data_IF_038080530101
#
_entry.id   IF_038080530101
#
_cell.length_a   1.000
_cell.length_b   1.000
_cell.length_c   1.000
_cell.angle_alpha   90.00
_cell.angle_beta   90.00
_cell.angle_gamma   90.00
#
_symmetry.space_group_name_H-M   'P 1'
#
loop_
_entity.id
_entity.type
_entity.pdbx_description
1 polymer ?
#
# COMPACT_ATOMS: atom_id res chain seq x y z
N UNK A 1 -28.64 5.26 -37.62
CA UNK A 1 -27.77 4.88 -36.78
C UNK A 1 -28.13 3.60 -35.46
N UNK A 2 -28.83 2.82 -35.82
CA UNK A 2 -29.43 1.72 -35.09
C UNK A 2 -29.49 0.43 -35.12
N UNK A 3 -28.97 -0.02 -35.88
CA UNK A 3 -28.50 -1.69 -36.16
C UNK A 3 -26.81 -2.50 -35.33
N UNK A 4 -25.89 -1.40 -35.53
CA UNK A 4 -24.60 -1.65 -34.68
C UNK A 4 -24.62 -1.23 -33.72
N UNK A 5 -25.81 -0.69 -33.04
CA UNK A 5 -25.61 -0.25 -31.68
C UNK A 5 -26.21 -1.47 -30.65
N UNK A 6 -27.14 -1.69 -31.03
CA UNK A 6 -27.72 -3.34 -30.83
C UNK A 6 -27.00 -4.57 -30.72
N UNK A 7 -26.06 -4.77 -31.83
CA UNK A 7 -24.57 -4.91 -31.75
C UNK A 7 -23.68 -5.17 -30.89
N UNK A 8 -23.46 -3.57 -30.55
CA UNK A 8 -21.84 -3.00 -30.22
C UNK A 8 -21.50 -3.81 -28.74
N UNK A 9 -20.72 -4.68 -28.97
CA UNK A 9 -19.58 -5.48 -27.97
C UNK A 9 -19.24 -4.58 -27.11
N UNK A 10 -19.58 -2.95 -26.69
CA UNK A 10 -18.99 -2.41 -25.97
C UNK A 10 -19.53 -2.42 -24.71
N UNK A 11 -20.87 -2.48 -24.51
CA UNK A 11 -21.77 -2.35 -23.62
C UNK A 11 -21.27 -3.95 -22.53
N UNK A 12 -20.94 -5.12 -23.06
CA UNK A 12 -20.50 -6.33 -22.67
C UNK A 12 -19.08 -6.12 -22.08
N UNK A 13 -18.33 -5.93 -23.39
CA UNK A 13 -16.81 -5.44 -22.85
C UNK A 13 -16.69 -4.72 -21.53
N UNK A 14 -17.28 -3.62 -21.35
CA UNK A 14 -17.07 -2.81 -20.34
C UNK A 14 -17.92 -3.43 -18.89
N UNK A 15 -18.60 -4.39 -18.88
CA UNK A 15 -18.77 -5.06 -17.72
C UNK A 15 -17.96 -6.34 -17.22
N UNK A 16 -17.16 -6.59 -18.38
CA UNK A 16 -16.49 -7.81 -18.32
C UNK A 16 -15.03 -7.34 -17.93
N UNK A 17 -14.64 -5.52 -18.10
CA UNK A 17 -13.36 -5.17 -17.40
C UNK A 17 -13.54 -4.77 -16.13
N UNK A 18 -14.29 -4.26 -15.89
CA UNK A 18 -15.44 -4.09 -14.59
C UNK A 18 -15.13 -5.31 -13.38
N UNK A 19 -15.42 -6.24 -14.34
CA UNK A 19 -15.25 -7.46 -13.33
C UNK A 19 -14.28 -7.68 -12.97
N UNK A 20 -13.43 -7.53 -13.93
CA UNK A 20 -11.47 -7.63 -14.04
C UNK A 20 -11.01 -6.81 -13.11
N UNK A 21 -11.55 -5.56 -12.54
CA UNK A 21 -10.56 -4.97 -11.81
C UNK A 21 -11.22 -5.17 -10.78
N UNK A 22 -12.55 -5.26 -10.14
CA UNK A 22 -13.08 -5.51 -8.74
C UNK A 22 -11.86 -7.29 -8.30
N UNK A 23 -12.72 -7.57 -9.32
CA UNK A 23 -11.16 -8.98 -9.05
C UNK A 23 -9.91 -8.84 -8.40
N UNK A 24 -9.32 -7.84 -9.47
CA UNK A 24 -7.98 -7.64 -8.88
C UNK A 24 -7.92 -6.40 -7.41
N UNK A 25 -9.06 -5.86 -7.29
CA UNK A 25 -8.76 -5.23 -5.70
C UNK A 25 -9.20 -6.22 -4.56
N UNK A 26 -10.05 -7.09 -5.10
CA UNK A 26 -10.24 -8.35 -3.89
C UNK A 26 -8.89 -9.12 -3.88
N UNK A 27 -8.25 -9.31 -4.97
CA UNK A 27 -6.93 -9.83 -5.03
C UNK A 27 -6.19 -9.64 -3.95
N UNK A 28 -5.94 -8.24 -3.81
CA UNK A 28 -4.86 -7.23 -3.70
C UNK A 28 -4.81 -7.00 -1.85
N UNK A 29 -6.76 -7.66 -1.52
CA UNK A 29 -6.81 -7.83 -0.54
C UNK A 29 -6.67 -8.71 0.39
N UNK A 30 -6.75 -10.04 -0.25
CA UNK A 30 -6.17 -11.35 0.02
C UNK A 30 -5.35 -11.19 1.12
N UNK A 31 -6.09 -12.22 2.44
CA UNK A 31 -4.98 -12.54 3.35
C UNK A 31 -3.80 -13.98 3.18
N UNK A 32 -3.02 -14.17 4.13
CA UNK A 32 -2.61 -15.50 3.81
C UNK A 32 -3.73 -16.71 3.81
N UNK A 33 -4.18 -17.89 3.11
CA UNK A 33 -4.18 -18.99 3.26
C UNK A 33 -5.96 -18.28 2.89
N UNK A 34 -6.26 -17.14 1.95
CA UNK A 34 -7.58 -16.44 1.25
C UNK A 34 -7.22 -16.84 -0.31
N UNK A 35 -8.06 -17.15 -1.11
CA UNK A 35 -8.18 -16.87 -2.33
C UNK A 35 -9.21 -16.68 -2.78
N UNK A 36 -9.44 -16.13 -4.14
CA UNK A 36 -10.50 -15.02 -5.09
C UNK A 36 -10.22 -16.43 -6.14
N UNK A 37 -11.58 -16.67 -6.59
CA UNK A 37 -11.74 -17.39 -8.38
C UNK A 37 -13.00 -16.51 -9.21
N UNK A 38 -12.93 -17.24 -10.38
CA UNK A 38 -13.27 -15.98 -10.84
C UNK A 38 -14.13 -16.89 -12.14
N UNK A 39 -15.13 -16.84 -12.14
CA UNK A 39 -16.49 -17.13 -13.37
C UNK A 39 -16.38 -19.20 -12.95
N UNK A 40 -16.65 -19.18 -11.23
CA UNK A 40 -16.43 -20.37 -11.09
C UNK A 40 -17.85 -20.93 -10.45
N UNK A 41 -18.34 -19.88 -9.21
CA UNK A 41 -19.55 -19.91 -8.15
C UNK A 41 -20.00 -18.97 -8.79
N UNK A 42 -20.17 -18.11 -9.33
CA UNK A 42 -20.54 -16.74 -9.45
C UNK A 42 -19.27 -16.04 -10.00
N UNK A 43 -19.80 -15.23 -10.59
CA UNK A 43 -18.66 -13.59 -11.89
C UNK A 43 -17.45 -13.62 -10.88
N UNK A 44 -17.44 -13.99 -9.38
CA UNK A 44 -16.29 -13.86 -8.28
C UNK A 44 -17.10 -14.22 -7.36
N UNK A 45 -15.98 -15.19 -6.38
CA UNK A 45 -15.97 -15.73 -5.37
C UNK A 45 -14.88 -15.82 -4.86
N UNK A 46 -14.56 -15.19 -3.15
CA UNK A 46 -13.55 -15.29 -2.08
C UNK A 46 -13.86 -16.76 -1.41
N UNK A 47 -12.92 -17.11 -0.74
CA UNK A 47 -12.92 -18.68 0.06
C UNK A 47 -11.73 -17.49 1.14
N UNK A 48 -12.08 -17.17 2.61
CA UNK A 48 -11.30 -17.21 3.86
C UNK A 48 -11.20 -18.17 4.05
N UNK A 49 -10.00 -18.16 5.15
CA UNK A 49 -9.19 -19.24 6.26
C UNK A 49 -10.12 -20.07 7.12
N UNK A 50 -11.26 -19.93 7.06
CA UNK A 50 -12.57 -20.67 7.84
C UNK A 50 -13.24 -21.61 6.55
N UNK A 51 -12.90 -21.62 5.39
CA UNK A 51 -13.54 -22.11 4.06
C UNK A 51 -14.77 -21.42 3.97
N UNK A 52 -15.33 -20.02 4.20
CA UNK A 52 -16.45 -19.36 4.61
C UNK A 52 -16.06 -19.24 2.59
N UNK A 53 -17.04 -19.20 1.87
CA UNK A 53 -17.35 -18.83 0.40
C UNK A 53 -18.24 -17.23 0.43
N UNK A 54 -17.85 -16.29 -0.17
CA UNK A 54 -18.66 -15.07 -0.32
C UNK A 54 -18.62 -15.39 -1.81
N UNK A 55 -19.79 -15.29 -2.62
CA UNK A 55 -20.40 -15.11 -4.46
C UNK A 55 -20.64 -13.55 -4.31
N UNK A 56 -19.92 -13.10 -5.56
CA UNK A 56 -20.03 -11.61 -5.56
C UNK A 56 -20.34 -11.88 -7.16
N UNK A 57 -21.22 -11.29 -6.73
CA UNK A 57 -22.21 -11.00 -8.61
C UNK A 57 -22.03 -9.30 -8.78
N UNK A 58 -21.06 -9.35 -9.61
CA UNK A 58 -20.86 -8.03 -10.42
C UNK A 58 -21.83 -7.31 -11.35
N UNK A 59 -22.54 -6.43 -11.16
CA UNK A 59 -23.40 -5.68 -12.38
C UNK A 59 -22.54 -3.89 -12.51
N UNK A 60 -22.30 -3.80 -13.52
CA UNK A 60 -22.02 -2.37 -14.13
C UNK A 60 -22.79 -2.12 -15.47
N UNK A 61 -22.93 -0.54 -15.13
CA UNK A 61 -23.56 -0.17 -16.28
C UNK A 61 -23.21 1.45 -16.71
N UNK A 62 -23.33 1.46 -17.52
CA UNK A 62 -22.22 2.74 -18.59
C UNK A 62 -22.71 4.63 -17.87
N UNK A 63 -24.28 4.12 -17.58
CA UNK A 63 -24.72 5.71 -16.79
C UNK A 63 -25.03 5.53 -15.31
N UNK A 64 -24.33 5.77 -14.74
CA UNK A 64 -24.34 5.91 -12.95
C UNK A 64 -25.45 6.66 -12.37
N UNK A 65 -26.47 7.22 -13.31
CA UNK A 65 -27.91 7.81 -12.70
C UNK A 65 -28.84 7.27 -12.86
N UNK A 66 -28.98 5.49 -12.84
CA UNK A 66 -30.07 4.87 -12.51
C UNK A 66 -29.35 4.20 -11.37
N UNK A 67 -30.36 4.14 -9.95
CA UNK A 67 -30.61 3.20 -8.96
C UNK A 67 -31.13 2.34 -9.29
N UNK A 68 -30.41 0.94 -8.32
CA UNK A 68 -31.51 -0.20 -8.55
C UNK A 68 -33.01 -0.19 -8.14
N UNK A 69 -34.19 -0.54 -8.82
CA UNK A 69 -35.28 -0.26 -8.62
C UNK A 69 -35.65 -1.52 -8.35
N UNK A 70 -36.99 -1.69 -7.76
CA UNK A 70 -37.65 -2.81 -7.18
C UNK A 70 -38.29 -3.95 -8.24
N UNK A 71 -37.90 -3.34 -9.66
CA UNK A 71 -38.07 -3.90 -10.76
C UNK A 71 -37.18 -4.36 -11.37
N UNK A 72 -35.67 -4.09 -11.59
CA UNK A 72 -34.63 -4.43 -11.71
C UNK A 72 -34.62 -5.57 -12.18
N UNK A 73 -34.52 -5.91 -13.67
CA UNK A 73 -34.44 -7.26 -14.03
C UNK A 73 -33.14 -8.26 -13.79
N UNK A 74 -31.75 -7.54 -14.12
CA UNK A 74 -30.88 -7.86 -13.43
C UNK A 74 -30.88 -8.18 -11.83
N UNK A 75 -31.37 -7.84 -11.15
CA UNK A 75 -31.67 -7.86 -9.08
C UNK A 75 -32.45 -9.23 -9.10
N UNK A 76 -33.65 -9.64 -10.03
CA UNK A 76 -34.44 -10.32 -9.80
C UNK A 76 -34.05 -11.69 -10.86
N UNK A 77 -33.07 -11.62 -11.63
CA UNK A 77 -32.22 -12.67 -12.14
C UNK A 77 -30.92 -13.87 -11.38
N UNK A 78 -30.49 -11.89 -11.00
CA UNK A 78 -29.33 -12.50 -9.87
C UNK A 78 -30.14 -13.39 -8.45
N UNK A 79 -31.15 -13.08 -7.76
CA UNK A 79 -31.61 -13.70 -6.69
C UNK A 79 -32.32 -14.78 -7.14
N UNK A 80 -32.92 -15.19 -8.30
CA UNK A 80 -33.47 -16.30 -8.61
C UNK A 80 -31.83 -17.62 -8.94
N UNK A 81 -30.80 -16.87 -9.79
CA UNK A 81 -29.70 -17.52 -9.77
C UNK A 81 -28.86 -18.19 -8.07
N UNK A 82 -28.92 -17.52 -7.55
CA UNK A 82 -28.30 -17.39 -5.47
C UNK A 82 -29.35 -18.79 -5.35
N UNK A 83 -30.39 -18.37 -5.39
CA UNK A 83 -32.20 -19.46 -5.00
C UNK A 83 -31.50 -20.35 -5.58
N UNK A 84 -31.04 -21.11 -6.99
CA UNK A 84 -31.06 -22.23 -7.31
C UNK A 84 -29.61 -22.40 -6.71
N UNK A 85 -28.60 -21.90 -6.71
CA UNK A 85 -27.50 -22.26 -5.93
C UNK A 85 -27.56 -22.76 -4.49
N UNK A 86 -28.01 -22.14 -4.18
CA UNK A 86 -28.10 -22.20 -2.10
C UNK A 86 -28.85 -23.90 -1.90
N UNK A 87 -29.70 -24.14 -2.78
CA UNK A 87 -30.37 -25.70 -2.75
C UNK A 87 -29.40 -26.45 -3.26
N UNK A 88 -28.30 -26.53 -3.53
CA UNK A 88 -27.12 -27.30 -4.33
C UNK A 88 -26.21 -27.59 -3.22
N UNK A 89 -25.69 -26.04 -2.64
CA UNK A 89 -24.29 -25.99 -2.34
C UNK A 89 -24.87 -25.87 -0.30
N UNK A 90 -24.32 -26.89 -0.05
CA UNK A 90 -24.48 -27.25 1.53
C UNK A 90 -23.67 -26.48 2.75
N UNK A 91 -22.43 -25.52 2.15
CA UNK A 91 -22.38 -24.81 3.03
C UNK A 91 -23.34 -23.49 3.70
N UNK A 92 -22.90 -23.89 4.99
CA UNK A 92 -23.87 -23.13 6.24
C UNK A 92 -23.86 -21.52 5.86
N UNK A 93 -22.64 -21.51 5.78
CA UNK A 93 -21.85 -20.05 6.16
C UNK A 93 -21.56 -19.45 4.77
N UNK A 94 -22.46 -19.02 4.02
CA UNK A 94 -22.40 -18.22 1.92
C UNK A 94 -22.81 -16.92 2.44
N UNK A 95 -22.16 -16.14 2.15
CA UNK A 95 -22.08 -14.79 1.70
C UNK A 95 -23.06 -14.65 0.23
N UNK A 96 -23.44 -13.48 0.10
CA UNK A 96 -24.02 -13.74 -1.76
C UNK A 96 -23.83 -11.61 -1.10
N UNK A 97 -22.95 -11.16 -2.35
CA UNK A 97 -22.38 -10.11 -2.44
C UNK A 97 -23.02 -9.44 -4.29
N UNK A 98 -24.35 -8.58 -3.75
CA UNK A 98 -24.82 -7.88 -5.45
C UNK A 98 -23.58 -6.74 -5.69
N UNK A 99 -22.91 -6.95 -6.24
CA UNK A 99 -21.76 -5.62 -6.30
C UNK A 99 -22.05 -4.66 -7.47
N UNK A 100 -22.33 -3.45 -7.32
CA UNK A 100 -22.85 -2.15 -8.46
C UNK A 100 -22.04 -1.17 -8.16
N UNK A 101 -21.97 -0.38 -9.71
CA UNK A 101 -21.67 0.99 -9.42
C UNK A 101 -22.94 1.85 -9.44
N UNK A 102 -24.26 1.38 -9.19
CA UNK A 102 -25.76 1.73 -9.15
C UNK A 102 -25.62 2.15 -7.93
N UNK A 103 -26.17 3.26 -7.74
CA UNK A 103 -26.88 3.46 -5.93
C UNK A 103 -28.22 2.58 -5.48
N UNK A 104 -28.78 2.59 -4.69
CA UNK A 104 -30.01 1.91 -4.28
C UNK A 104 -31.06 2.72 -4.77
N UNK A 105 -32.51 2.60 -4.88
CA UNK A 105 -33.95 3.21 -4.58
C UNK A 105 -34.10 4.06 -3.64
N UNK A 106 -34.36 4.65 -3.41
CA UNK A 106 -35.26 5.56 -2.30
C UNK A 106 -36.99 4.77 -2.11
N UNK A 107 -36.98 3.90 -3.14
CA UNK A 107 -38.46 3.73 -2.71
C UNK A 107 -38.57 2.83 -1.61
N UNK A 108 -39.68 2.56 -1.33
CA UNK A 108 -39.63 1.26 -0.57
C UNK A 108 -40.27 0.01 -0.94
N UNK A 109 -39.86 -0.56 -0.51
CA UNK A 109 -39.65 -2.17 -0.90
C UNK A 109 -38.44 -3.57 -0.77
N UNK A 110 -39.04 -4.38 -1.85
CA UNK A 110 -37.65 -5.27 -2.04
C UNK A 110 -36.42 -5.04 -1.55
N UNK A 111 -35.87 -4.01 -2.82
CA UNK A 111 -34.40 -3.58 -2.45
C UNK A 111 -34.04 -3.53 -1.50
N UNK A 112 -35.05 -2.15 -0.63
CA UNK A 112 -34.29 -1.93 0.96
C UNK A 112 -34.37 -2.47 1.83
N UNK A 113 -35.26 -3.42 1.73
CA UNK A 113 -35.69 -4.67 2.57
C UNK A 113 -34.53 -5.99 2.43
N UNK A 114 -34.09 -5.70 1.01
CA UNK A 114 -33.07 -6.62 0.93
C UNK A 114 -31.15 -6.50 0.98
N UNK A 115 -31.21 -4.79 1.49
CA UNK A 115 -29.85 -3.93 1.42
C UNK A 115 -29.82 -3.77 3.20
N UNK A 116 -31.15 -3.94 3.95
CA UNK A 116 -31.05 -3.85 5.45
C UNK A 116 -30.14 -4.60 6.06
N UNK A 117 -29.41 -4.06 7.53
CA UNK A 117 -28.50 -4.91 7.83
C UNK A 117 -29.30 -6.21 9.22
N UNK A 118 -30.56 -5.67 8.93
CA UNK A 118 -31.50 -6.60 9.78
C UNK A 118 -32.54 -7.22 8.55
N UNK A 119 -32.19 -8.41 8.24
CA UNK A 119 -33.32 -9.51 7.36
C UNK A 119 -34.71 -9.22 8.10
N UNK A 120 -35.60 -8.30 7.85
CA UNK A 120 -37.34 -9.38 8.01
C UNK A 120 -37.78 -9.89 6.85
N UNK A 121 -37.03 -11.52 7.02
CA UNK A 121 -37.73 -12.25 6.31
C UNK A 121 -39.48 -12.24 5.90
N UNK A 122 -40.32 -12.11 7.04
CA UNK A 122 -41.95 -12.57 6.62
C UNK A 122 -42.01 -11.02 5.83
N UNK A 123 -41.27 -10.17 6.24
CA UNK A 123 -41.86 -8.75 4.49
C UNK A 123 -41.44 -8.73 3.89
N UNK A 124 -40.07 -9.38 3.23
CA UNK A 124 -39.47 -9.99 2.24
C UNK A 124 -40.50 -11.26 1.85
N UNK A 125 -41.29 -11.81 2.15
CA UNK A 125 -41.64 -12.44 1.42
C UNK A 125 -43.16 -12.25 0.94
N UNK A 126 -43.51 -11.30 1.77
CA UNK A 126 -45.06 -10.48 1.59
C UNK A 126 -44.70 -9.66 0.37
N UNK A 127 -43.57 -8.95 0.22
CA UNK A 127 -43.46 -7.90 -0.68
C UNK A 127 -43.05 -8.56 -2.26
N UNK A 128 -42.47 -9.35 -2.03
CA UNK A 128 -42.20 -10.71 -3.08
C UNK A 128 -43.95 -10.96 -3.99
N UNK A 129 -44.72 -11.19 -3.15
CA UNK A 129 -45.63 -11.87 -2.83
C UNK A 129 -46.33 -10.58 -3.60
N UNK A 130 -46.53 -9.51 -2.99
CA UNK A 130 -47.44 -8.34 -3.85
C UNK A 130 -46.46 -8.06 -5.30
N UNK A 131 -45.19 -7.82 -5.44
CA UNK A 131 -44.78 -7.43 -6.40
C UNK A 131 -45.58 -8.49 -7.87
N UNK A 132 -45.29 -9.92 -7.24
CA UNK A 132 -46.14 -10.70 -8.54
C UNK A 132 -47.34 -10.70 -8.43
N UNK A 133 -48.49 -10.63 -7.48
CA UNK A 133 -49.68 -10.09 -7.83
C UNK A 133 -49.90 -8.83 -8.86
N UNK A 134 -49.06 -7.47 -8.46
CA UNK A 134 -49.14 -6.31 -9.55
C UNK A 134 -48.41 -6.98 -10.96
N UNK A 135 -47.52 -7.96 -11.13
CA UNK A 135 -47.24 -7.80 -12.39
C UNK A 135 -47.74 -8.44 -13.38
N UNK A 136 -47.98 -8.03 -14.31
CA UNK A 136 -49.15 -8.30 -15.17
C UNK A 136 -48.77 -9.05 -16.81
N UNK A 137 -47.77 -9.03 -16.48
CA UNK A 137 -46.74 -9.52 -17.79
C UNK A 137 -46.46 -11.29 -17.74
N UNK A 138 -47.13 -11.97 -17.24
CA UNK A 138 -46.97 -13.37 -17.11
C UNK A 138 -46.23 -14.61 -17.79
N UNK A 139 -45.48 -13.92 -19.50
CA UNK A 139 -44.73 -14.25 -20.06
C UNK A 139 -43.48 -13.97 -20.32
N UNK A 140 -42.90 -12.42 -19.13
CA UNK A 140 -41.75 -12.17 -19.14
C UNK A 140 -40.65 -13.13 -18.43
N UNK A 141 -39.26 -12.49 -18.50
CA UNK A 141 -38.32 -13.35 -17.70
C UNK A 141 -38.21 -12.83 -15.87
N UNK A 142 -38.99 -11.19 -16.11
CA UNK A 142 -39.04 -10.92 -15.07
C UNK A 142 -40.10 -11.65 -13.54
N UNK A 143 -41.39 -11.86 -14.34
CA UNK A 143 -42.14 -12.76 -14.09
C UNK A 143 -41.81 -13.99 -13.63
N UNK A 144 -41.02 -14.78 -14.47
CA UNK A 144 -40.59 -16.02 -13.70
C UNK A 144 -39.63 -16.42 -13.10
N UNK A 145 -38.39 -15.12 -12.83
CA UNK A 145 -37.90 -15.18 -11.64
C UNK A 145 -38.57 -15.12 -10.30
N UNK A 146 -39.25 -13.81 -10.63
CA UNK A 146 -40.35 -13.67 -9.11
C UNK A 146 -41.13 -14.78 -8.63
N UNK A 147 -41.90 -15.27 -9.61
CA UNK A 147 -42.92 -16.35 -9.31
C UNK A 147 -41.58 -17.81 -8.38
N UNK A 148 -40.58 -17.67 -9.29
CA UNK A 148 -39.51 -19.46 -8.42
C UNK A 148 -39.33 -18.50 -7.53
N UNK A 149 -38.75 -17.11 -7.28
CA UNK A 149 -38.43 -17.05 -5.55
C UNK A 149 -39.90 -17.02 -4.70
N UNK A 150 -40.94 -16.35 -4.98
CA UNK A 150 -42.10 -16.43 -4.04
C UNK A 150 -42.84 -17.92 -3.87
N UNK A 151 -42.47 -19.12 -4.57
CA UNK A 151 -42.42 -20.15 -4.16
C UNK A 151 -41.27 -21.26 -3.73
N UNK A 152 -40.44 -20.46 -3.33
CA UNK A 152 -39.33 -21.01 -2.10
C UNK A 152 -39.80 -21.89 -0.79
N UNK A 153 -39.33 -22.65 -0.37
CA UNK A 153 -39.27 -23.25 1.08
C UNK A 153 -39.07 -22.20 1.73
N UNK A 154 -39.66 -22.40 2.67
CA UNK A 154 -39.18 -21.14 4.42
C UNK A 154 -38.13 -21.16 4.83
N UNK A 155 -37.49 -22.46 4.55
CA UNK A 155 -35.79 -22.65 4.78
C UNK A 155 -34.79 -22.48 3.99
N UNK A 156 -35.67 -22.54 2.88
CA UNK A 156 -34.35 -21.85 1.50
C UNK A 156 -34.46 -20.50 1.27
N UNK A 157 -35.45 -20.03 1.80
CA UNK A 157 -36.16 -18.63 1.02
C UNK A 157 -34.85 -17.43 2.40
N UNK A 158 -35.61 -18.13 3.98
CA UNK A 158 -34.48 -18.08 5.58
C UNK A 158 -33.26 -17.73 4.76
N UNK A 159 -32.20 -18.92 4.40
CA UNK A 159 -30.88 -18.92 4.34
C UNK A 159 -30.76 -17.79 2.90
N UNK A 160 -31.58 -17.97 1.91
CA UNK A 160 -30.98 -16.74 0.86
C UNK A 160 -31.12 -15.11 1.09
N UNK A 161 -32.21 -15.14 1.70
CA UNK A 161 -31.96 -13.53 2.04
C UNK A 161 -31.13 -13.33 3.56
N UNK A 162 -31.05 -14.12 3.99
CA UNK A 162 -29.77 -13.70 5.45
C UNK A 162 -28.35 -13.91 4.83
N UNK A 163 -28.02 -14.58 3.91
CA UNK A 163 -26.85 -14.43 2.93
C UNK A 163 -26.69 -13.26 2.24
N UNK A 164 -27.46 -12.30 1.92
CA UNK A 164 -27.63 -11.27 0.59
C UNK A 164 -27.09 -9.80 1.88
N UNK A 165 -26.17 -9.29 1.10
CA UNK A 165 -25.42 -8.11 1.48
C UNK A 165 -25.31 -7.22 0.08
N UNK A 166 -25.49 -5.73 -0.22
CA UNK A 166 -25.10 -4.77 -1.50
C UNK A 166 -23.77 -4.56 -1.10
N UNK A 167 -23.26 -4.38 -1.92
CA UNK A 167 -21.80 -3.09 -2.16
C UNK A 167 -22.41 -2.43 -3.21
N UNK A 168 -22.58 -1.06 -2.78
CA UNK A 168 -23.61 -0.59 -4.38
C UNK A 168 -22.46 1.05 -4.10
N UNK A 169 -23.33 2.05 -5.06
CA UNK A 169 -22.31 2.97 -5.66
C UNK A 169 -20.85 2.83 -5.75
N UNK A 170 -20.08 2.02 -6.02
CA UNK A 170 -18.98 1.12 -6.30
C UNK A 170 -18.31 1.68 -7.72
N UNK A 171 -18.28 3.47 -7.88
CA UNK A 171 -18.15 3.78 -9.03
C UNK A 171 -16.25 4.06 -8.73
N UNK A 172 -15.58 4.09 -9.91
CA UNK A 172 -13.73 4.89 -9.50
C UNK A 172 -13.01 3.52 -9.39
N UNK A 173 -13.52 2.68 -9.78
CA UNK A 173 -12.79 1.05 -9.52
C UNK A 173 -10.94 1.20 -9.22
N UNK A 174 -10.45 1.88 -10.37
CA UNK A 174 -9.23 2.09 -10.19
C UNK A 174 -8.81 3.12 -9.71
N UNK A 175 -9.57 3.88 -9.32
CA UNK A 175 -9.27 5.02 -8.22
C UNK A 175 -9.05 3.92 -6.87
N UNK A 176 -9.66 2.94 -6.28
CA UNK A 176 -10.43 2.04 -5.33
C UNK A 176 -9.00 1.81 -5.16
N UNK A 177 -8.10 0.74 -6.67
CA UNK A 177 -7.26 -0.03 -7.06
C UNK A 177 -6.08 0.53 -5.92
N UNK A 178 -5.97 1.94 -7.02
CA UNK A 178 -4.63 2.94 -6.39
C UNK A 178 -4.64 3.38 -4.77
N UNK A 179 -5.84 3.85 -4.56
CA UNK A 179 -6.05 4.31 -2.91
C UNK A 179 -5.31 2.97 -2.19
N UNK A 180 -5.82 1.46 -2.09
CA UNK A 180 -5.08 0.44 -1.92
C UNK A 180 -3.84 0.13 -2.27
N UNK A 181 -3.45 0.47 -3.40
CA UNK A 181 -1.82 -0.01 -3.23
C UNK A 181 -1.25 1.25 -2.39
N UNK A 182 -1.21 2.54 -2.13
CA UNK A 182 -1.09 3.55 -1.55
C UNK A 182 -0.42 2.95 0.19
N UNK A 183 -1.47 2.35 0.50
CA UNK A 183 -1.46 1.30 1.82
C UNK A 183 -0.41 0.34 1.55
N UNK A 184 0.25 -0.13 0.42
CA UNK A 184 1.45 -0.77 0.59
C UNK A 184 2.92 0.31 0.91
N UNK A 185 3.12 1.31 1.34
CA UNK A 185 3.88 2.42 1.24
C UNK A 185 5.00 2.61 -0.59
N UNK A 186 4.11 2.65 -1.24
CA UNK A 186 4.19 2.62 -2.72
C UNK A 186 4.51 4.70 -2.53
N UNK A 187 5.02 5.29 -2.88
CA UNK A 187 5.46 6.56 -3.44
C UNK A 187 4.58 6.81 -4.43
N UNK A 188 4.15 7.83 -4.32
CA UNK A 188 2.78 8.59 -5.08
C UNK A 188 3.20 9.03 -6.69
N UNK A 189 4.25 9.28 -6.86
CA UNK A 189 4.73 9.23 -8.70
C UNK A 189 5.09 8.07 -8.69
N UNK A 190 4.79 6.81 -8.41
CA UNK A 190 4.94 5.32 -8.32
C UNK A 190 3.97 4.72 -8.41
N UNK A 191 2.85 4.95 -8.12
CA UNK A 191 1.38 4.47 -8.13
C UNK A 191 0.41 4.17 -9.37
N UNK A 192 0.68 4.75 -10.11
CA UNK A 192 0.84 4.55 -11.78
C UNK A 192 1.29 3.18 -12.38
N UNK A 193 2.66 3.42 -12.10
CA UNK A 193 3.51 2.50 -12.99
C UNK A 193 3.24 1.15 -12.52
N UNK A 194 3.17 1.13 -10.63
CA UNK A 194 2.70 0.03 -10.22
C UNK A 194 1.62 -0.67 -10.61
N UNK A 195 0.23 0.31 -10.70
CA UNK A 195 -1.20 -0.12 -11.15
C UNK A 195 -0.88 -1.13 -12.20
N UNK A 196 -0.07 -0.17 -13.29
CA UNK A 196 0.03 -0.86 -15.06
C UNK A 196 0.92 -2.29 -14.45
N UNK A 197 1.64 -2.54 -13.86
CA UNK A 197 2.71 -3.67 -13.98
C UNK A 197 1.94 -4.60 -13.35
N UNK A 198 0.98 -4.41 -12.04
CA UNK A 198 0.09 -5.67 -11.18
C UNK A 198 -1.17 -5.96 -12.19
N UNK A 199 -1.68 -5.05 -12.80
CA UNK A 199 -2.85 -4.95 -13.57
C UNK A 199 -2.72 -5.96 -14.34
N UNK A 200 -1.41 -5.75 -15.38
CA UNK A 200 -0.65 -6.53 -16.75
C UNK A 200 -0.52 -7.63 -16.49
N UNK A 201 -0.05 -8.40 -15.28
CA UNK A 201 0.58 -9.90 -14.80
C UNK A 201 -1.04 -10.14 -14.41
N UNK A 202 -1.67 -9.47 -13.89
CA UNK A 202 -3.11 -10.23 -13.24
C UNK A 202 -3.82 -10.28 -14.95
N UNK A 203 -4.11 -9.40 -15.38
CA UNK A 203 -5.01 -10.03 -17.09
C UNK A 203 -4.20 -10.99 -17.51
N UNK A 204 -3.17 -10.91 -17.75
CA UNK A 204 -2.46 -11.72 -18.38
C UNK A 204 -2.23 -13.30 -18.45
N UNK A 205 -2.17 -13.65 -16.83
CA UNK A 205 -2.68 -14.63 -16.14
C UNK A 205 -4.14 -14.85 -16.34
N UNK A 206 -4.77 -13.84 -15.86
CA UNK A 206 -6.69 -14.58 -16.49
C UNK A 206 -6.38 -15.16 -17.93
N UNK A 207 -6.58 -14.31 -18.80
CA UNK A 207 -6.45 -14.42 -20.11
C UNK A 207 -5.93 -16.46 -20.72
N UNK A 208 -4.30 -16.30 -19.82
CA UNK A 208 -3.41 -17.91 -20.11
C UNK A 208 -4.58 -18.83 -19.73
N UNK A 209 -5.44 -18.79 -18.09
CA UNK A 209 -5.87 -19.59 -17.72
C UNK A 209 -7.40 -20.05 -18.85
N UNK A 210 -7.88 -19.37 -18.93
CA UNK A 210 -9.14 -19.30 -19.72
C UNK A 210 -8.70 -19.61 -21.21
N UNK A 211 -8.24 -19.29 -21.59
CA UNK A 211 -7.51 -19.88 -22.86
C UNK A 211 -7.16 -21.66 -22.54
N UNK A 212 -6.76 -21.83 -21.36
CA UNK A 212 -6.24 -23.25 -21.56
C UNK A 212 -7.59 -24.18 -20.96
N UNK A 213 -8.77 -23.72 -20.89
CA UNK A 213 -10.15 -24.15 -20.25
C UNK A 213 -10.09 -24.11 -18.59
N UNK A 214 -9.44 -23.83 -18.21
CA UNK A 214 -8.76 -23.97 -16.39
C UNK A 214 -9.62 -22.98 -15.88
N UNK A 215 -10.26 -23.59 -14.83
CA UNK A 215 -10.85 -22.74 -13.56
C UNK A 215 -10.30 -21.37 -13.28
N UNK A 216 -10.10 -20.05 -13.20
CA UNK A 216 -9.16 -19.33 -12.56
C UNK A 216 -9.95 -18.75 -11.16
N UNK A 217 -8.26 -19.71 -10.36
CA UNK A 217 -8.53 -19.41 -8.57
C UNK A 217 -7.06 -18.85 -8.40
N UNK A 218 -6.97 -17.99 -7.64
CA UNK A 218 -5.43 -16.86 -7.34
C UNK A 218 -5.47 -17.48 -5.70
N UNK A 219 -5.16 -17.77 -5.29
CA UNK A 219 -4.78 -17.93 -3.86
C UNK A 219 -3.49 -16.69 -3.64
N UNK A 220 -3.51 -16.33 -2.09
CA UNK A 220 -2.18 -15.44 -1.88
C UNK A 220 -0.95 -15.60 -2.04
N UNK A 221 -0.54 -16.49 -2.09
CA UNK A 221 0.71 -17.00 -2.31
C UNK A 221 0.81 -17.02 -3.96
N UNK A 222 0.13 -17.28 -5.02
CA UNK A 222 0.49 -17.53 -5.83
C UNK A 222 -0.01 -15.86 -6.55
N UNK A 223 -0.79 -14.84 -5.54
CA UNK A 223 -0.85 -13.79 -6.39
C UNK A 223 0.44 -12.93 -5.84
N UNK A 224 1.02 -13.03 -4.21
CA UNK A 224 2.24 -12.46 -3.81
C UNK A 224 3.57 -13.13 -5.15
N UNK A 225 3.81 -14.24 -4.71
CA UNK A 225 4.81 -14.58 -5.34
C UNK A 225 4.86 -15.31 -6.74
N UNK A 226 3.99 -16.03 -7.19
CA UNK A 226 3.70 -16.28 -8.75
C UNK A 226 3.26 -15.33 -9.65
N UNK A 227 2.20 -14.39 -9.23
CA UNK A 227 2.48 -13.02 -10.28
C UNK A 227 3.01 -11.85 -9.93
N UNK A 228 3.82 -12.44 -8.93
CA UNK A 228 4.86 -11.39 -8.40
C UNK A 228 5.01 -10.10 -7.73
N UNK A 229 3.81 -9.90 -7.70
CA UNK A 229 3.18 -8.83 -6.78
C UNK A 229 4.29 -8.31 -5.65
N UNK A 230 4.28 -8.57 -4.84
CA UNK A 230 5.50 -8.67 -3.78
C UNK A 230 6.83 -7.67 -4.28
N UNK A 231 7.20 -8.64 -5.60
CA UNK A 231 8.52 -7.70 -6.43
C UNK A 231 8.09 -6.59 -6.67
N UNK A 232 6.84 -6.25 -7.75
CA UNK A 232 6.71 -4.99 -7.96
C UNK A 232 6.93 -4.03 -7.04
N UNK A 233 5.68 -4.15 -5.94
CA UNK A 233 5.95 -3.14 -5.00
C UNK A 233 7.24 -2.93 -4.54
N UNK A 234 8.26 -4.09 -3.99
CA UNK A 234 9.21 -3.53 -3.57
C UNK A 234 10.12 -2.88 -4.47
N UNK A 235 10.23 -3.10 -5.92
CA UNK A 235 11.09 -2.33 -6.69
C UNK A 235 10.68 -0.88 -6.46
N UNK A 236 8.94 -0.87 -6.59
CA UNK A 236 8.62 0.69 -6.51
C UNK A 236 8.97 1.07 -5.01
N UNK A 237 9.86 0.83 -4.06
CA UNK A 237 10.00 0.94 -2.69
C UNK A 237 11.55 1.17 -2.35
N UNK A 238 12.05 0.27 -3.28
CA UNK A 238 13.88 0.53 -3.65
C UNK A 238 14.68 1.87 -3.71
N UNK A 239 13.71 3.42 -3.97
CA UNK A 239 14.29 4.51 -3.69
C UNK A 239 14.03 4.73 -2.32
N UNK A 240 13.79 4.16 -1.23
CA UNK A 240 13.78 4.68 -0.18
C UNK A 240 15.16 5.47 0.45
N UNK A 241 16.39 4.82 0.39
CA UNK A 241 17.62 5.03 0.92
C UNK A 241 18.52 5.75 -0.53
N UNK A 242 17.67 6.66 -1.08
CA UNK A 242 18.25 7.64 -1.96
C UNK A 242 18.96 8.70 -1.30
N UNK A 243 20.40 8.80 -0.18
CA UNK A 243 21.25 10.25 0.47
C UNK A 243 21.66 10.46 -1.13
N UNK A 244 21.21 10.82 -2.33
CA UNK A 244 21.33 11.41 -3.39
C UNK A 244 20.76 13.06 -2.83
N UNK A 245 19.45 12.80 -2.20
CA UNK A 245 18.23 13.83 -2.28
C UNK A 245 19.31 14.97 -1.25
N UNK A 246 19.90 14.51 -0.31
CA UNK A 246 20.83 15.02 0.61
C UNK A 246 21.29 16.49 -0.24
N UNK A 247 21.96 16.23 -1.94
CA UNK A 247 22.58 17.51 -2.35
C UNK A 247 21.36 18.22 -2.65
N UNK A 248 20.35 18.38 -2.88
CA UNK A 248 19.84 19.45 -3.36
C UNK A 248 18.25 19.96 -1.78
N UNK A 249 19.17 18.97 -1.05
CA UNK A 249 17.99 19.24 0.67
C UNK A 249 18.69 20.55 1.25
N UNK A 250 17.68 21.52 1.29
CA UNK A 250 17.70 23.20 2.06
C UNK A 250 17.72 22.73 3.40
N UNK A 251 18.24 23.56 4.42
CA UNK A 251 18.12 23.35 5.77
C UNK A 251 18.35 25.03 6.51
N UNK A 252 17.71 25.30 7.37
CA UNK A 252 18.31 26.61 7.85
C UNK A 252 19.65 26.70 8.55
N UNK A 253 20.31 27.70 8.28
CA UNK A 253 21.74 27.84 9.23
C UNK A 253 21.51 27.92 10.68
N UNK A 254 22.26 27.16 11.34
CA UNK A 254 22.38 27.28 12.45
C UNK A 254 22.22 28.92 13.46
N UNK A 255 21.75 29.52 14.02
CA UNK A 255 21.85 30.96 14.93
C UNK A 255 23.23 30.97 15.74
N UNK A 256 23.50 29.94 16.52
CA UNK A 256 24.33 29.98 17.63
C UNK A 256 25.18 28.59 17.49
N UNK A 257 26.50 28.79 16.40
CA UNK A 257 27.39 28.18 16.16
C UNK A 257 28.42 28.25 16.80
N UNK A 258 28.50 29.38 17.55
CA UNK A 258 29.82 29.12 18.60
C UNK A 258 29.65 28.85 19.93
N UNK A 259 28.34 28.18 20.71
CA UNK A 259 28.54 27.35 21.51
C UNK A 259 28.23 25.73 21.38
N UNK A 260 28.28 25.31 20.23
CA UNK A 260 28.51 23.99 19.70
C UNK A 260 29.90 23.44 20.58
N UNK A 261 30.00 22.19 20.97
CA UNK A 261 31.29 21.86 21.32
C UNK A 261 32.30 21.06 19.73
N UNK A 262 31.10 20.53 18.41
CA UNK A 262 32.37 20.83 17.59
C UNK A 262 33.16 21.83 16.60
N UNK A 263 32.22 22.88 17.17
CA UNK A 263 32.91 24.61 16.76
C UNK A 263 34.20 24.74 17.14
N UNK A 264 34.11 24.53 18.67
CA UNK A 264 34.93 24.15 19.63
C UNK A 264 36.30 23.65 19.02
N UNK A 265 36.02 22.20 19.01
CA UNK A 265 36.70 21.27 18.79
C UNK A 265 37.33 21.62 16.97
N UNK A 266 37.04 22.51 16.51
CA UNK A 266 37.26 22.84 15.14
C UNK A 266 38.42 23.96 15.28
N UNK A 267 37.73 24.81 15.89
CA UNK A 267 38.92 25.96 16.50
C UNK A 267 40.58 25.75 17.00
N UNK A 268 40.05 25.08 18.14
CA UNK A 268 41.28 23.89 19.15
C UNK A 268 42.23 23.73 17.84
N UNK A 269 41.55 23.05 17.02
CA UNK A 269 42.85 22.37 15.62
C UNK A 269 43.02 23.75 14.53
N UNK A 270 43.26 24.98 14.60
CA UNK A 270 43.40 25.71 14.06
C UNK A 270 42.70 26.09 13.08
N UNK A 271 41.47 25.56 12.60
CA UNK A 271 40.90 26.09 11.40
C UNK A 271 40.45 27.28 11.30
N UNK A 272 40.68 28.22 10.02
CA UNK A 272 39.85 29.08 9.77
C UNK A 272 38.37 29.25 9.66
N UNK A 273 37.83 30.47 10.29
CA UNK A 273 36.42 30.78 10.40
C UNK A 273 35.65 30.33 9.06
N UNK A 274 35.83 30.47 8.63
CA UNK A 274 35.06 30.41 7.27
C UNK A 274 34.82 28.69 6.55
N UNK A 275 36.29 27.84 7.08
CA UNK A 275 35.63 26.70 7.04
C UNK A 275 34.57 25.98 8.03
N UNK A 276 35.34 26.60 9.23
CA UNK A 276 34.53 25.97 11.10
C UNK A 276 32.95 25.85 10.31
N UNK A 277 32.55 27.44 9.87
CA UNK A 277 31.57 27.55 9.55
C UNK A 277 30.59 26.66 8.27
N UNK A 278 31.57 26.55 7.42
CA UNK A 278 31.02 25.67 6.47
C UNK A 278 30.49 24.19 7.48
N UNK A 279 31.23 23.48 8.08
CA UNK A 279 31.42 22.48 8.50
C UNK A 279 30.25 22.18 9.67
N UNK A 280 30.14 23.33 10.17
CA UNK A 280 29.01 22.99 11.48
C UNK A 280 27.41 23.36 10.55
N UNK A 281 27.52 24.28 9.27
CA UNK A 281 26.50 24.42 8.69
C UNK A 281 26.20 22.90 8.25
N UNK A 282 27.08 21.94 7.41
CA UNK A 282 27.31 20.69 6.85
C UNK A 282 26.34 19.85 8.23
N UNK A 283 26.80 19.70 9.33
CA UNK A 283 26.49 19.28 10.43
C UNK A 283 25.11 19.35 11.00
N UNK A 284 24.53 21.17 10.85
CA UNK A 284 23.00 21.24 10.50
C UNK A 284 22.07 20.55 10.11
N UNK A 285 22.66 20.59 8.51
CA UNK A 285 21.95 19.85 7.48
C UNK A 285 21.79 18.48 7.71
N UNK A 286 22.51 18.00 7.93
CA UNK A 286 22.94 16.42 8.09
C UNK A 286 22.12 15.77 8.86
N UNK A 287 21.83 16.76 10.52
CA UNK A 287 20.70 16.12 11.29
C UNK A 287 19.35 16.26 11.11
N UNK A 288 19.08 17.86 9.98
CA UNK A 288 18.01 18.03 9.90
C UNK A 288 17.14 17.37 8.15
N UNK A 289 18.36 16.42 7.74
CA UNK A 289 18.22 15.31 6.50
C UNK A 289 18.01 14.31 7.44
N UNK A 290 18.25 13.80 8.37
CA UNK A 290 18.04 12.43 8.98
C UNK A 290 16.66 12.44 9.76
N UNK A 291 16.24 14.08 10.22
CA UNK A 291 15.31 13.90 11.14
C UNK A 291 13.71 13.45 9.52
N UNK A 292 14.24 14.54 8.86
CA UNK A 292 13.35 13.96 7.23
C UNK A 292 13.33 12.85 6.97
N UNK A 293 14.04 12.12 6.93
CA UNK A 293 14.10 10.63 6.37
C UNK A 293 13.64 9.64 7.14
N UNK A 294 13.92 10.57 9.04
CA UNK A 294 12.94 9.83 9.63
C UNK A 294 11.16 10.00 9.80
N UNK A 295 11.14 11.07 9.99
CA UNK A 295 9.65 11.59 9.67
C UNK A 295 8.87 10.86 8.62
N UNK A 296 9.34 10.84 7.41
CA UNK A 296 8.80 10.09 5.89
C UNK A 296 8.96 8.64 6.12
N UNK A 297 9.36 8.07 7.46
CA UNK A 297 9.75 6.44 7.77
C UNK A 297 11.04 6.11 6.61
N UNK A 298 11.54 7.02 5.81
CA UNK A 298 12.88 6.71 4.82
C UNK A 298 13.53 6.19 5.32
N UNK A 299 14.16 6.62 6.88
CA UNK A 299 15.01 6.15 7.86
C UNK A 299 14.64 5.48 9.32
N UNK A 300 15.27 4.62 9.46
CA UNK A 300 14.74 4.15 10.71
C UNK A 300 15.01 4.41 12.09
N UNK A 301 15.24 4.76 13.43
CA UNK A 301 16.39 4.55 14.56
C UNK A 301 16.83 4.00 14.34
N UNK A 302 17.39 2.24 13.72
CA UNK A 302 18.35 1.89 14.20
C UNK A 302 19.09 1.88 12.62
N UNK A 303 18.87 2.25 11.92
CA UNK A 303 19.89 2.52 10.56
C UNK A 303 20.45 4.12 11.01
N UNK A 304 19.95 4.64 11.79
CA UNK A 304 20.34 6.05 12.21
C UNK A 304 21.67 5.84 12.59
N UNK A 305 20.96 4.71 14.31
CA UNK A 305 22.43 4.59 14.75
C UNK A 305 23.24 3.52 14.27
N UNK A 306 22.97 2.48 13.31
CA UNK A 306 24.15 2.07 12.50
C UNK A 306 25.04 2.73 11.25
N UNK A 307 24.61 4.40 10.98
CA UNK A 307 24.96 5.50 10.59
C UNK A 307 26.32 5.85 11.88
N UNK A 308 26.10 5.89 12.73
CA UNK A 308 26.66 7.03 14.00
C UNK A 308 27.35 5.57 14.14
N UNK A 309 27.45 4.40 14.80
CA UNK A 309 28.03 3.57 14.91
C UNK A 309 29.23 3.32 13.94
N UNK A 310 29.05 2.87 12.77
CA UNK A 310 30.05 3.12 11.57
C UNK A 310 31.06 4.20 11.34
N UNK A 311 30.44 5.47 11.91
CA UNK A 311 31.11 6.27 11.56
C UNK A 311 32.16 6.66 12.87
N UNK A 312 31.12 6.31 14.26
CA UNK A 312 32.04 6.11 15.53
C UNK A 312 33.69 4.77 15.06
N UNK A 313 32.98 3.61 14.79
CA UNK A 313 34.54 2.42 14.54
C UNK A 313 34.98 3.00 13.95
N UNK A 314 35.17 3.56 12.74
CA UNK A 314 35.88 4.49 11.21
C UNK A 314 36.75 5.46 12.31
N UNK A 315 36.34 6.45 12.98
CA UNK A 315 37.06 7.12 13.85
C UNK A 315 37.67 6.62 14.92
N UNK A 316 37.44 5.57 15.85
CA UNK A 316 37.94 4.92 17.01
C UNK A 316 39.27 3.74 15.88
N UNK A 317 39.54 3.50 15.14
CA UNK A 317 40.32 3.01 14.12
C UNK A 317 41.49 3.95 13.75
N UNK A 318 40.99 5.12 12.75
CA UNK A 318 41.88 5.87 12.70
C UNK A 318 42.85 7.12 13.45
N UNK A 319 41.85 6.90 14.75
CA UNK A 319 42.62 7.62 16.02
C UNK A 319 43.51 7.08 16.75
N UNK A 320 43.20 5.51 16.67
CA UNK A 320 43.89 4.83 18.12
C UNK A 320 45.50 4.69 16.75
N UNK A 321 45.04 4.74 15.53
CA UNK A 321 46.26 4.10 15.16
C UNK A 321 47.46 5.21 14.68
N UNK A 322 46.68 6.90 14.74
CA UNK A 322 47.31 7.81 14.51
C UNK A 322 48.27 8.07 15.72
N UNK A 323 48.08 7.76 17.11
CA UNK A 323 48.19 7.97 18.25
C UNK A 323 49.13 7.06 19.07
N UNK A 324 48.87 6.17 18.12
CA UNK A 324 49.80 4.20 18.80
C UNK A 324 51.13 4.67 19.40
N UNK A 325 51.57 5.57 18.61
CA UNK A 325 52.98 6.08 18.91
C UNK A 325 53.77 6.98 20.02
N UNK A 326 52.57 7.95 19.91
CA UNK A 326 52.74 9.27 20.39
C UNK A 326 52.20 9.12 21.86
N UNK A 327 52.52 10.20 22.70
CA UNK A 327 52.17 10.34 23.71
C UNK A 327 52.08 11.71 24.04
N UNK A 328 51.06 12.88 24.23
CA UNK A 328 50.99 14.23 24.31
C UNK A 328 50.35 14.42 25.81
N UNK A 329 51.31 15.11 26.65
CA UNK A 329 50.80 15.85 27.60
C UNK A 329 50.42 17.53 27.68
N UNK A 330 50.77 18.20 26.48
CA UNK A 330 50.22 19.63 26.84
C UNK A 330 49.76 19.58 24.85
N UNK A 331 48.72 20.38 24.73
CA UNK A 331 48.59 20.75 23.59
C UNK A 331 49.57 21.67 22.57
N UNK A 332 49.98 20.92 21.04
CA UNK A 332 51.72 21.51 21.14
C UNK A 332 51.18 21.11 19.08
N UNK A 333 52.27 21.96 18.39
CA UNK A 333 51.89 21.83 17.32
C UNK A 333 52.09 20.22 16.72
N UNK A 334 52.39 19.62 17.10
CA UNK A 334 53.01 18.01 16.63
C UNK A 334 51.48 17.53 17.24
N UNK A 335 51.12 17.53 18.02
CA UNK A 335 49.60 16.99 18.89
C UNK A 335 48.54 17.08 17.57
N UNK A 336 47.98 18.94 17.35
CA UNK A 336 47.54 19.68 16.53
C UNK A 336 48.01 18.85 15.07
N UNK A 337 48.92 18.82 14.62
CA UNK A 337 49.19 18.48 13.31
C UNK A 337 48.54 16.77 13.09
N UNK A 338 48.52 15.95 14.49
CA UNK A 338 48.02 14.69 14.21
C UNK A 338 46.69 14.40 14.47
N UNK A 339 46.08 15.67 15.03
CA UNK A 339 44.91 15.60 15.30
C UNK A 339 43.67 16.36 14.16
N UNK A 340 44.41 17.21 13.32
CA UNK A 340 44.25 17.40 12.01
C UNK A 340 44.43 16.35 10.81
N UNK A 341 44.75 15.72 11.13
CA UNK A 341 45.20 14.50 10.44
C UNK A 341 43.85 13.67 10.46
N UNK A 342 44.02 13.64 11.74
CA UNK A 342 42.21 12.36 12.00
C UNK A 342 41.18 13.29 11.73
N UNK A 343 41.21 14.58 11.83
CA UNK A 343 40.38 14.78 10.68
C UNK A 343 39.93 15.09 9.84
N UNK A 344 40.70 15.42 8.89
CA UNK A 344 41.35 15.36 7.02
C UNK A 344 40.81 14.42 6.87
N UNK A 345 41.40 13.28 7.53
CA UNK A 345 41.18 11.53 6.87
C UNK A 345 39.89 11.15 6.68
N UNK A 346 39.26 11.71 8.22
CA UNK A 346 37.60 11.18 8.51
C UNK A 346 36.68 11.69 7.29
N UNK A 347 36.99 13.05 7.30
CA UNK A 347 36.36 14.35 6.71
C UNK A 347 36.54 14.34 5.13
N UNK A 348 37.70 13.85 4.45
CA UNK A 348 37.87 13.73 3.30
C UNK A 348 37.96 12.34 2.69
N UNK A 349 38.36 11.10 3.21
CA UNK A 349 38.73 9.85 2.97
C UNK A 349 37.86 8.48 3.52
N UNK A 350 36.53 9.05 4.17
CA UNK A 350 35.84 8.09 4.80
C UNK A 350 34.55 7.77 3.54
N UNK A 351 33.65 6.24 3.98
CA UNK A 351 32.82 6.51 3.48
C UNK A 351 32.29 5.25 4.47
N UNK A 352 30.78 6.24 4.67
CA UNK A 352 30.29 5.35 5.25
C UNK A 352 28.27 4.72 4.26
N UNK A 353 28.94 3.76 4.89
CA UNK A 353 27.67 2.49 3.46
C UNK A 353 26.25 2.10 4.46
N UNK A 354 25.06 2.68 4.21
CA UNK A 354 24.25 1.92 4.39
C UNK A 354 23.27 1.36 3.87
N UNK A 355 23.60 -0.52 4.01
CA UNK A 355 23.16 -1.37 3.09
C UNK A 355 23.94 -1.43 2.00
N UNK A 356 23.26 -0.99 0.81
CA UNK A 356 23.95 -0.40 -0.02
C UNK A 356 23.99 0.93 -0.98
N UNK A 357 23.64 2.18 -0.08
CA UNK A 357 23.28 3.12 -0.03
C UNK A 357 24.81 3.75 0.53
N UNK A 358 25.46 4.61 -0.24
CA UNK A 358 26.92 5.18 0.50
C UNK A 358 26.64 6.56 0.70
N UNK A 359 26.77 7.12 1.74
CA UNK A 359 26.50 8.22 2.43
C UNK A 359 27.45 9.58 1.58
N UNK A 360 26.90 10.77 1.24
CA UNK A 360 27.07 11.86 0.64
C UNK A 360 28.03 12.10 1.52
N UNK A 361 29.37 12.62 0.66
CA UNK A 361 30.56 13.10 1.25
C UNK A 361 30.62 14.06 2.58
N UNK A 362 29.74 15.35 2.27
CA UNK A 362 29.17 15.93 3.28
C UNK A 362 28.24 15.75 4.16
N UNK A 363 27.82 15.44 4.01
CA UNK A 363 26.86 14.30 5.17
C UNK A 363 27.71 13.52 5.76
N UNK A 364 28.46 12.49 5.75
CA UNK A 364 29.53 11.89 6.59
C UNK A 364 30.42 13.11 7.05
N UNK A 365 30.47 13.96 6.66
CA UNK A 365 31.36 14.99 7.74
C UNK A 365 30.44 15.31 9.02
N UNK A 366 28.80 15.67 8.14
CA UNK A 366 28.46 16.09 9.54
C UNK A 366 28.15 14.89 10.28
N UNK A 367 28.25 14.15 9.67
CA UNK A 367 27.64 12.81 10.94
C UNK A 367 29.00 12.36 12.34
N UNK A 368 30.15 12.95 11.47
CA UNK A 368 31.61 12.69 12.51
C UNK A 368 31.50 13.94 13.26
N UNK A 369 30.95 15.21 12.80
CA UNK A 369 30.96 16.49 13.64
C UNK A 369 29.53 16.26 14.30
N UNK A 370 28.24 15.49 14.25
CA UNK A 370 27.69 15.84 15.26
C UNK A 370 27.83 14.49 16.30
N UNK A 371 28.84 13.74 16.28
CA UNK A 371 29.17 12.96 17.09
C UNK A 371 30.07 13.52 18.25
N UNK A 372 30.81 14.91 17.57
CA UNK A 372 32.14 15.26 18.09
C UNK A 372 31.64 16.62 19.25
N UNK A 373 30.21 17.03 18.70
CA UNK A 373 28.89 17.91 19.30
C UNK A 373 28.15 17.13 20.46
N UNK A 374 28.15 15.54 20.08
CA UNK A 374 27.51 14.97 21.81
C UNK A 374 28.67 14.08 22.51
N UNK A 375 29.85 14.92 22.47
CA UNK A 375 31.72 14.65 22.66
C UNK A 375 31.41 12.92 23.20
N UNK A 376 31.22 12.59 21.36
CA UNK A 376 31.36 10.81 21.64
C UNK A 376 32.54 10.16 21.14
N UNK A 377 33.31 11.55 20.33
CA UNK A 377 34.64 11.29 19.54
C UNK A 377 35.31 12.73 20.03
N UNK A 378 36.56 12.77 19.98
CA UNK A 378 37.51 14.17 19.48
C UNK A 378 38.39 14.02 19.00
N UNK A 379 39.31 14.64 17.85
CA UNK A 379 40.26 14.78 17.67
C UNK A 379 41.57 14.85 18.20
N UNK A 380 41.96 15.17 19.27
CA UNK A 380 42.86 15.48 20.39
C UNK A 380 43.44 14.07 20.98
N UNK A 381 44.44 13.73 20.88
CA UNK A 381 44.47 12.42 21.81
C UNK A 381 43.56 12.25 23.18
N UNK A 382 44.08 13.65 23.69
CA UNK A 382 43.06 13.45 25.32
C UNK A 382 41.40 14.46 25.73
N UNK A 383 40.98 14.25 24.01
CA UNK A 383 39.64 15.18 23.71
C UNK A 383 38.63 14.48 25.25
N UNK A 384 38.37 13.65 25.24
CA UNK A 384 37.50 13.30 26.49
C UNK A 384 38.20 13.94 27.76
N UNK A 385 38.96 14.21 28.10
CA UNK A 385 39.36 15.51 29.61
C UNK A 385 39.23 16.98 28.84
N UNK A 386 38.74 17.26 27.60
CA UNK A 386 39.06 18.69 27.19
C UNK A 386 36.67 18.92 27.10
N UNK A 387 36.25 17.88 26.62
CA UNK A 387 35.04 18.56 25.78
C UNK A 387 33.77 17.72 26.35
N UNK A 388 34.34 16.44 27.29
CA UNK A 388 33.29 15.53 28.14
C UNK A 388 33.55 16.25 29.72
#
# INVERSE_FOLDING_TARGET
>A
MDIFDKTSAEKKSIGFSYQDYVALKHALELKPEESIGIEVFDDLHLENINGQKTFIQVKHSIKNSNNITNKDIDLWKTLYNWSEAIKIINDKDISLVFYTNKGLTLESGIVKLLSSNTKEINKINNEIKEILQAHKNHGDDIYKYIYSISNLPDNVSERLFRSISFQHSEDEIILQIKMLLKTFSIPDDKIDDVFHNISGAFFEYKYKQVKKDSKVIINYEYFRNTLAVDRIIQISRNCINNFDQYYDFESAYPTDIDSKISYKQLQDLDLNIDAIIKYINEMAKTDAFIQKLKSSGDLTTQEEKLIYKKAFDEWQSRHLIAYMRSRYSEINEAHLSIAFYVYSELTGNCDIILENNKLPRSMTTGAFLLLSDKPTIGWLQNWESIYK
#
